data_IF_295116006413
#
_entry.id   IF_295116006413
#
_cell.length_a   1.000
_cell.length_b   1.000
_cell.length_c   1.000
_cell.angle_alpha   90.00
_cell.angle_beta   90.00
_cell.angle_gamma   90.00
#
_symmetry.space_group_name_H-M   'P 1'
#
loop_
_entity.id
_entity.type
_entity.pdbx_description
1 polymer ?
#
# COMPACT_ATOMS: atom_id res chain seq x y z
N UNK A 1 12.86 -3.73 17.31
CA UNK A 1 13.48 -2.11 17.16
C UNK A 1 13.20 -1.55 16.10
N UNK A 2 13.58 -2.48 14.77
CA UNK A 2 12.88 -1.61 13.21
C UNK A 2 11.26 -1.92 13.60
N UNK A 3 10.54 -2.43 14.03
CA UNK A 3 8.97 -2.67 14.04
C UNK A 3 8.29 -1.05 14.19
N UNK A 4 9.37 -0.60 15.30
CA UNK A 4 8.78 0.84 15.95
C UNK A 4 8.80 1.61 15.60
N UNK A 5 9.70 2.19 14.52
CA UNK A 5 9.90 3.41 13.40
C UNK A 5 9.25 3.19 12.45
N UNK A 6 9.08 2.36 11.53
CA UNK A 6 8.01 1.82 10.78
C UNK A 6 6.34 2.10 11.30
N UNK A 7 5.86 1.97 12.50
CA UNK A 7 4.68 2.48 12.92
C UNK A 7 4.77 3.81 13.39
N UNK A 8 5.62 4.72 13.92
CA UNK A 8 6.01 5.98 14.08
C UNK A 8 5.50 7.04 12.41
N UNK A 9 6.46 6.33 11.58
CA UNK A 9 6.65 6.65 10.45
C UNK A 9 4.53 6.93 9.99
N UNK A 10 4.35 5.86 9.89
CA UNK A 10 2.64 5.44 9.36
C UNK A 10 1.80 6.05 9.74
N UNK A 11 1.72 6.05 11.34
CA UNK A 11 0.95 6.95 12.31
C UNK A 11 0.87 8.48 11.64
N UNK A 12 2.59 9.08 11.97
CA UNK A 12 2.56 10.37 11.51
C UNK A 12 1.78 10.53 10.43
N UNK A 13 2.11 9.91 8.92
CA UNK A 13 1.33 10.07 7.79
C UNK A 13 -0.47 10.35 7.98
N UNK A 14 -0.33 9.10 8.64
CA UNK A 14 -1.75 8.57 8.64
C UNK A 14 -2.82 10.12 9.79
N UNK A 15 -1.85 10.54 10.46
CA UNK A 15 -2.52 11.76 11.49
C UNK A 15 -2.22 13.02 10.41
N UNK A 16 -1.50 13.33 9.40
CA UNK A 16 -1.07 14.50 8.71
C UNK A 16 -2.23 14.20 7.46
N UNK A 17 -2.75 13.28 6.90
CA UNK A 17 -4.22 12.95 6.12
C UNK A 17 -5.33 13.39 6.74
N UNK A 18 -5.53 13.13 7.85
CA UNK A 18 -6.48 12.98 9.05
C UNK A 18 -7.15 14.60 8.88
N UNK A 19 -5.79 15.09 9.57
CA UNK A 19 -5.52 16.85 9.96
C UNK A 19 -6.07 17.60 8.43
N UNK A 20 -5.69 17.02 7.48
CA UNK A 20 -5.62 17.60 5.63
C UNK A 20 -7.40 17.19 5.21
N UNK A 21 -8.15 16.20 5.92
CA UNK A 21 -9.03 16.28 5.48
C UNK A 21 -9.50 14.86 4.70
N UNK A 22 -8.55 14.21 4.47
CA UNK A 22 -8.31 13.09 3.17
C UNK A 22 -9.33 12.17 3.90
N UNK A 23 -10.04 11.24 2.87
CA UNK A 23 -10.82 10.47 3.15
C UNK A 23 -10.45 8.91 3.57
N UNK A 24 -9.05 8.92 3.21
CA UNK A 24 -8.40 7.65 3.22
C UNK A 24 -6.52 7.57 2.66
N UNK A 25 -6.42 6.39 3.58
CA UNK A 25 -4.42 6.18 2.84
C UNK A 25 -4.70 4.69 2.81
N UNK A 26 -4.26 4.33 1.42
CA UNK A 26 -3.93 3.29 1.25
C UNK A 26 -2.47 3.04 0.83
N UNK A 27 -2.18 1.77 1.08
CA UNK A 27 -0.47 0.89 1.00
C UNK A 27 -1.12 -0.57 0.86
N UNK A 28 0.10 -1.00 0.06
CA UNK A 28 0.05 -2.80 -0.11
C UNK A 28 1.38 -3.21 0.94
N UNK A 29 1.01 -4.19 0.84
CA UNK A 29 1.67 -5.34 1.96
C UNK A 29 1.96 -6.25 1.65
N UNK A 30 2.74 -7.07 1.85
CA UNK A 30 3.47 -8.89 1.47
C UNK A 30 2.21 -9.35 1.93
N UNK A 31 1.39 -11.03 1.77
CA UNK A 31 0.93 -11.61 2.33
C UNK A 31 1.49 -12.07 3.32
N UNK A 32 3.17 -12.45 3.50
CA UNK A 32 3.40 -13.42 3.71
C UNK A 32 4.13 -12.71 4.91
N UNK A 33 3.96 -11.23 5.42
CA UNK A 33 4.09 -10.37 6.16
C UNK A 33 3.14 -10.67 7.73
N UNK A 34 3.13 -11.62 8.36
CA UNK A 34 2.17 -11.67 9.18
C UNK A 34 2.16 -10.42 10.07
N UNK A 35 3.46 -10.22 10.97
CA UNK A 35 3.72 -9.22 11.77
C UNK A 35 3.07 -7.92 11.23
N UNK A 36 3.37 -7.40 9.64
CA UNK A 36 3.20 -5.95 9.38
C UNK A 36 1.59 -6.02 9.31
N UNK A 37 0.83 -7.27 8.77
CA UNK A 37 -0.67 -6.84 8.92
C UNK A 37 -1.21 -7.06 10.05
N UNK A 38 -0.50 -7.75 11.29
CA UNK A 38 -1.26 -7.78 12.21
C UNK A 38 -0.95 -6.26 12.64
N UNK A 39 -0.02 -5.59 12.97
CA UNK A 39 0.48 -4.62 12.95
C UNK A 39 -0.90 -3.71 12.07
N UNK A 40 -1.38 -3.41 11.18
CA UNK A 40 -1.87 -2.79 10.22
C UNK A 40 -3.26 -3.12 10.66
N UNK A 41 -3.86 -4.10 11.01
CA UNK A 41 -5.32 -4.52 11.76
C UNK A 41 -5.86 -3.91 13.14
N UNK A 42 -4.03 -3.68 13.79
CA UNK A 42 -4.34 -2.88 15.29
C UNK A 42 -3.90 -1.40 15.33
N UNK A 43 -3.99 -0.75 13.68
CA UNK A 43 -4.28 0.45 13.78
C UNK A 43 -5.86 0.93 13.20
N UNK A 44 -6.30 -0.25 13.02
CA UNK A 44 -8.12 -0.12 12.17
C UNK A 44 -7.94 -0.24 10.97
N UNK A 45 -7.16 -0.66 9.92
CA UNK A 45 -6.56 -1.27 8.54
C UNK A 45 -7.58 -2.36 8.54
N UNK A 46 -8.19 -1.72 7.34
CA UNK A 46 -8.59 -2.82 6.51
C UNK A 46 -7.80 -3.56 5.60
N UNK A 47 -7.79 -4.74 5.31
CA UNK A 47 -6.84 -5.50 4.45
C UNK A 47 -8.03 -6.53 3.18
N UNK A 48 -7.35 -6.31 2.08
CA UNK A 48 -7.70 -6.44 0.83
C UNK A 48 -7.43 -7.47 0.21
N UNK A 49 -7.62 -8.80 0.61
CA UNK A 49 -6.89 -10.04 0.27
C UNK A 49 -7.16 -10.24 -1.17
N UNK A 50 -8.19 -9.93 -1.46
CA UNK A 50 -9.01 -10.43 -3.07
C UNK A 50 -8.10 -9.14 -4.08
N UNK A 51 -7.68 -7.97 -3.79
CA UNK A 51 -6.76 -7.29 -4.21
C UNK A 51 -5.60 -7.90 -5.60
N UNK A 52 -5.83 -7.60 -6.28
CA UNK A 52 -4.12 -7.77 -7.41
C UNK A 52 -3.34 -6.55 -7.81
N UNK A 53 -2.27 -6.45 -7.41
CA UNK A 53 -1.25 -5.90 -7.90
C UNK A 53 -0.88 -6.35 -9.16
N UNK A 54 -1.30 -5.53 -10.07
CA UNK A 54 -0.91 -5.45 -11.32
C UNK A 54 0.47 -4.34 -12.28
N UNK A 55 1.22 -5.29 -12.99
CA UNK A 55 2.31 -4.64 -13.54
C UNK A 55 2.42 -5.15 -15.24
N UNK A 56 2.30 -3.83 -16.03
CA UNK A 56 3.18 -4.29 -17.09
C UNK A 56 4.35 -2.92 -17.56
N UNK A 57 5.71 -3.73 -17.91
CA UNK A 57 6.48 -3.02 -17.95
C UNK A 57 7.95 -3.60 -18.61
N UNK A 58 8.51 -2.72 -18.86
CA UNK A 58 9.73 -3.20 -20.18
C UNK A 58 9.36 -3.69 -21.27
N UNK A 59 9.84 -4.22 -22.21
CA UNK A 59 9.21 -5.06 -23.50
C UNK A 59 7.89 -5.02 -23.91
N UNK A 60 7.46 -5.45 -22.67
CA UNK A 60 5.62 -6.55 -23.13
C UNK A 60 5.12 -4.99 -22.96
N UNK A 61 5.41 -3.53 -22.15
CA UNK A 61 5.03 -2.03 -22.19
C UNK A 61 5.04 -1.41 -23.66
N UNK A 62 6.55 -1.65 -24.18
CA UNK A 62 6.65 -0.80 -25.47
C UNK A 62 6.11 -1.55 -26.56
N UNK A 63 5.82 -2.74 -26.52
CA UNK A 63 4.83 -3.55 -27.82
C UNK A 63 3.89 -2.40 -27.80
N UNK A 64 3.22 -1.84 -27.03
CA UNK A 64 1.89 -1.44 -27.02
C UNK A 64 1.82 0.06 -27.49
N UNK A 65 3.35 0.71 -27.46
CA UNK A 65 3.48 2.05 -28.15
C UNK A 65 2.73 2.57 -29.26
N UNK A 66 2.39 1.57 -30.55
CA UNK A 66 2.33 1.34 -31.59
C UNK A 66 0.73 0.97 -32.09
N UNK A 67 0.15 0.64 -31.01
CA UNK A 67 -1.13 -0.21 -31.40
C UNK A 67 -2.10 0.65 -31.58
N UNK A 68 -2.30 0.47 -32.74
CA UNK A 68 -4.01 1.35 -33.22
C UNK A 68 -5.03 0.16 -32.69
N UNK A 69 -6.00 0.69 -31.58
CA UNK A 69 -7.22 -0.48 -31.07
C UNK A 69 -8.09 0.14 -32.10
#
# INVERSE_FOLDING_TARGET
>A
MLLRVGKLLLSAVAEQAAKMGYGRLDWVVLDWNVDAITFYEGMGAQILPELRFCRLTGAALQAYAHVNL
#
